data_IF_552544257369
#
_entry.id   IF_552544257369
#
_cell.length_a   1.000
_cell.length_b   1.000
_cell.length_c   1.000
_cell.angle_alpha   90.00
_cell.angle_beta   90.00
_cell.angle_gamma   90.00
#
_symmetry.space_group_name_H-M   'P 1'
#
loop_
_entity.id
_entity.type
_entity.pdbx_description
1 polymer ?
#
# COMPACT_ATOMS: atom_id res chain seq x y z
N UNK A 1 39.04 26.12 17.82
CA UNK A 1 37.85 25.89 17.92
C UNK A 1 36.66 24.93 18.32
N UNK A 2 36.46 25.13 19.56
CA UNK A 2 35.69 24.35 20.50
C UNK A 2 34.81 23.23 19.53
N UNK A 3 34.54 21.74 20.33
CA UNK A 3 34.51 20.70 19.21
C UNK A 3 32.62 20.72 19.73
N UNK A 4 31.97 21.41 18.42
CA UNK A 4 30.58 21.12 19.03
C UNK A 4 30.27 19.39 19.31
N UNK A 5 28.89 19.60 20.67
CA UNK A 5 28.30 17.73 21.25
C UNK A 5 28.41 16.85 20.14
N UNK A 6 28.60 15.50 20.43
CA UNK A 6 28.15 14.88 19.48
C UNK A 6 26.69 14.74 19.03
N UNK A 7 26.33 15.00 17.59
CA UNK A 7 25.23 15.09 17.10
C UNK A 7 24.76 16.33 17.10
N UNK A 8 25.36 17.29 17.36
CA UNK A 8 24.66 18.72 16.96
C UNK A 8 25.41 19.13 15.41
N UNK A 9 24.29 19.56 14.71
CA UNK A 9 24.84 20.93 13.43
C UNK A 9 24.36 21.42 13.05
N UNK A 10 25.31 22.67 12.69
CA UNK A 10 24.65 23.89 12.49
C UNK A 10 23.97 23.84 10.93
N UNK A 11 24.73 23.09 9.60
CA UNK A 11 23.91 22.66 8.89
C UNK A 11 22.61 21.94 8.82
N UNK A 12 22.41 21.28 10.02
CA UNK A 12 21.05 20.12 9.45
C UNK A 12 19.76 20.88 10.57
N UNK A 13 20.60 21.99 11.25
CA UNK A 13 19.28 22.61 11.81
C UNK A 13 18.36 23.80 10.87
N UNK A 14 18.40 24.30 9.58
CA UNK A 14 17.02 24.55 8.62
C UNK A 14 16.49 23.33 7.91
N UNK A 15 17.12 21.91 7.93
CA UNK A 15 16.63 20.97 7.83
C UNK A 15 15.38 20.50 8.73
N UNK A 16 16.11 20.44 10.27
CA UNK A 16 15.24 20.17 11.18
C UNK A 16 13.98 20.80 11.37
N UNK A 17 14.51 21.78 11.16
CA UNK A 17 12.76 23.11 11.61
C UNK A 17 12.31 23.05 10.14
N UNK A 18 12.72 22.97 9.16
CA UNK A 18 11.41 22.48 7.98
C UNK A 18 10.67 21.03 8.19
N UNK A 19 11.35 20.16 9.03
CA UNK A 19 10.58 19.08 9.15
C UNK A 19 9.69 19.08 10.68
N UNK A 20 9.90 19.74 11.49
CA UNK A 20 9.22 19.89 12.74
C UNK A 20 8.15 20.62 12.09
N UNK A 21 8.12 21.51 11.36
CA UNK A 21 7.08 22.09 10.45
C UNK A 21 6.00 21.63 9.45
N UNK A 22 6.55 20.28 9.14
CA UNK A 22 5.89 19.75 7.89
C UNK A 22 5.99 19.86 6.33
N UNK A 23 7.30 20.76 6.53
CA UNK A 23 7.48 21.29 4.61
C UNK A 23 8.80 20.52 4.57
N UNK A 24 7.99 19.23 4.21
CA UNK A 24 8.63 18.05 3.79
C UNK A 24 9.96 18.48 2.09
N UNK A 25 9.24 19.38 1.22
CA UNK A 25 9.76 19.62 0.20
C UNK A 25 11.04 20.46 0.20
N UNK A 26 10.81 21.57 1.35
CA UNK A 26 12.01 22.63 1.47
C UNK A 26 13.09 21.88 2.45
N UNK A 27 12.67 20.56 3.74
CA UNK A 27 14.12 20.31 3.35
C UNK A 27 14.97 19.23 2.77
N UNK A 28 14.12 18.53 1.87
CA UNK A 28 14.45 17.78 0.33
C UNK A 28 15.58 18.81 -0.11
N UNK A 29 14.83 20.21 -0.99
CA UNK A 29 16.02 20.87 -1.53
C UNK A 29 16.83 21.71 -0.91
N UNK A 30 17.06 21.88 1.14
CA UNK A 30 17.98 21.84 1.63
C UNK A 30 18.75 21.04 1.55
N UNK A 31 18.45 19.95 2.03
CA UNK A 31 19.18 18.49 2.40
C UNK A 31 20.22 18.48 0.47
N UNK A 32 19.55 18.66 -0.47
CA UNK A 32 20.13 18.39 -1.93
C UNK A 32 21.11 19.64 -2.13
N UNK A 33 21.02 21.08 -1.60
CA UNK A 33 21.99 21.70 -1.94
C UNK A 33 23.12 21.28 -1.15
N UNK A 34 23.15 21.04 0.42
CA UNK A 34 24.06 20.48 1.37
C UNK A 34 24.89 19.34 0.57
N UNK A 35 23.73 18.54 0.16
CA UNK A 35 24.81 17.34 -0.33
C UNK A 35 25.58 17.82 -1.67
N UNK A 36 24.98 18.57 -2.24
CA UNK A 36 25.62 18.75 -3.84
C UNK A 36 26.84 20.05 -3.75
N UNK A 37 27.25 20.34 -2.51
CA UNK A 37 28.39 20.86 -1.57
C UNK A 37 29.48 20.27 -1.92
N UNK A 38 29.43 19.11 -1.62
CA UNK A 38 30.10 18.51 -0.94
C UNK A 38 30.34 18.11 0.60
N UNK A 39 30.06 19.77 1.34
CA UNK A 39 30.02 19.38 2.24
C UNK A 39 29.93 19.33 3.15
N UNK A 40 28.56 18.17 3.38
CA UNK A 40 27.66 17.46 4.46
C UNK A 40 28.29 16.93 5.31
N UNK A 41 27.76 17.58 6.58
CA UNK A 41 28.40 16.34 7.83
C UNK A 41 27.51 15.24 7.71
N UNK A 42 27.74 14.74 8.80
CA UNK A 42 27.46 13.31 9.61
C UNK A 42 25.78 13.50 9.86
N UNK A 43 25.41 14.78 10.38
CA UNK A 43 23.96 14.63 10.83
C UNK A 43 23.17 14.48 9.54
N UNK A 44 23.45 15.60 8.38
CA UNK A 44 23.30 16.20 7.38
C UNK A 44 22.98 14.72 6.38
N UNK A 45 23.68 14.22 6.71
CA UNK A 45 23.81 12.62 6.18
C UNK A 45 22.97 11.74 6.32
N UNK A 46 22.69 11.34 7.45
CA UNK A 46 21.89 10.76 8.02
C UNK A 46 20.47 11.24 8.22
N UNK A 47 20.33 12.61 8.05
CA UNK A 47 18.93 12.66 7.83
C UNK A 47 18.30 12.71 6.02
N UNK A 48 19.29 12.97 5.43
CA UNK A 48 19.37 12.68 3.94
C UNK A 48 18.88 10.73 3.87
N UNK A 49 19.79 10.32 4.50
CA UNK A 49 19.40 8.81 4.52
C UNK A 49 18.06 8.13 4.48
N UNK A 50 17.40 9.02 5.76
CA UNK A 50 16.22 8.73 6.42
C UNK A 50 14.86 9.00 5.42
N UNK A 51 14.69 10.31 4.82
CA UNK A 51 13.98 10.54 3.88
C UNK A 51 14.09 9.89 2.34
N UNK A 52 15.64 9.34 2.06
CA UNK A 52 15.55 8.48 1.03
C UNK A 52 15.33 7.01 1.27
N UNK A 53 15.24 6.40 2.43
CA UNK A 53 14.72 5.18 2.88
C UNK A 53 13.92 4.35 2.50
N UNK A 54 13.68 3.32 1.56
CA UNK A 54 13.15 3.24 0.70
C UNK A 54 11.98 2.12 1.79
N UNK A 55 10.34 2.10 1.89
CA UNK A 55 9.27 1.28 2.47
C UNK A 55 10.03 0.27 2.72
N UNK A 56 10.18 -0.35 4.04
CA UNK A 56 10.64 -1.98 4.26
C UNK A 56 9.87 -2.39 3.71
N UNK A 57 10.17 -3.21 2.55
CA UNK A 57 9.46 -3.95 2.29
C UNK A 57 9.23 -5.31 3.07
N UNK A 58 7.60 -5.41 2.85
CA UNK A 58 6.96 -6.04 3.41
C UNK A 58 7.85 -8.06 3.24
N UNK A 59 8.46 -8.58 4.18
CA UNK A 59 8.93 -9.88 3.69
C UNK A 59 7.65 -11.01 4.06
N UNK A 60 7.28 -11.33 2.84
CA UNK A 60 6.17 -12.39 2.88
C UNK A 60 5.64 -13.10 1.25
N UNK A 61 5.76 -14.43 1.30
CA UNK A 61 4.73 -14.93 0.21
C UNK A 61 3.70 -13.84 -0.25
N UNK A 62 4.12 -13.50 -1.45
CA UNK A 62 2.73 -12.94 -2.12
C UNK A 62 1.36 -13.95 -1.67
N UNK A 63 0.72 -13.04 -1.48
CA UNK A 63 -0.60 -13.84 -0.55
C UNK A 63 -1.30 -14.69 -1.86
N UNK A 64 -1.41 -15.73 -2.13
CA UNK A 64 -2.18 -16.60 -3.09
C UNK A 64 -3.38 -16.59 -2.64
N UNK A 65 -3.92 -16.15 -4.17
CA UNK A 65 -5.92 -16.11 -4.39
C UNK A 65 -6.06 -17.39 -3.48
N UNK A 66 -7.72 -17.40 -3.05
CA UNK A 66 -8.02 -18.40 -2.63
C UNK A 66 -8.05 -19.71 -3.57
N UNK A 67 -8.44 -20.70 -3.18
CA UNK A 67 -8.60 -21.70 -4.06
C UNK A 67 -9.97 -21.54 -4.54
N UNK A 68 -9.67 -21.88 -6.18
CA UNK A 68 -11.49 -21.44 -6.59
C UNK A 68 -12.29 -20.58 -6.83
N UNK A 69 -11.37 -19.45 -6.18
CA UNK A 69 -12.04 -18.13 -5.70
C UNK A 69 -13.64 -17.15 -7.10
N UNK A 70 -12.47 -17.26 -8.21
CA UNK A 70 -13.72 -16.85 -8.89
C UNK A 70 -14.68 -17.83 -9.62
N UNK A 71 -14.68 -19.29 -9.42
CA UNK A 71 -15.99 -20.07 -9.58
C UNK A 71 -16.72 -20.27 -8.63
N UNK A 72 -16.08 -19.95 -7.14
CA UNK A 72 -17.30 -20.15 -6.21
C UNK A 72 -18.09 -18.17 -6.05
N UNK A 73 -17.52 -17.19 -6.45
CA UNK A 73 -18.06 -16.37 -6.84
C UNK A 73 -19.13 -16.37 -7.92
N UNK A 74 -18.93 -16.87 -8.97
CA UNK A 74 -19.70 -16.35 -10.22
C UNK A 74 -20.65 -17.68 -9.78
N UNK A 75 -20.74 -19.02 -9.30
CA UNK A 75 -22.08 -19.83 -8.63
C UNK A 75 -22.64 -18.91 -7.86
N UNK A 76 -21.66 -18.33 -6.58
CA UNK A 76 -22.56 -17.29 -5.65
C UNK A 76 -23.73 -16.45 -6.29
N UNK A 77 -23.33 -15.41 -7.44
CA UNK A 77 -23.80 -14.67 -8.36
C UNK A 77 -25.17 -14.93 -8.83
N UNK A 78 -24.74 -16.31 -9.51
CA UNK A 78 -25.96 -17.26 -10.44
C UNK A 78 -26.97 -17.78 -9.03
N UNK A 79 -26.67 -18.09 -8.29
CA UNK A 79 -28.02 -18.37 -7.13
C UNK A 79 -28.37 -17.00 -6.42
N UNK A 80 -28.13 -16.16 -6.59
CA UNK A 80 -28.02 -14.67 -6.15
C UNK A 80 -29.21 -14.64 -6.55
N UNK A 81 -28.68 -14.17 -8.07
CA UNK A 81 -29.92 -13.62 -9.11
C UNK A 81 -30.83 -14.69 -9.16
N UNK A 82 -31.14 -15.89 -8.62
CA UNK A 82 -32.13 -16.80 -8.28
C UNK A 82 -33.09 -16.69 -7.31
N UNK A 83 -32.50 -15.25 -6.56
CA UNK A 83 -33.06 -15.59 -4.95
C UNK A 83 -33.11 -16.09 -4.37
N UNK A 84 -32.45 -17.15 -4.02
CA UNK A 84 -32.09 -17.87 -2.92
C UNK A 84 -31.46 -17.19 -1.70
N UNK A 85 -31.93 -17.26 -0.73
CA UNK A 85 -31.22 -17.01 0.61
C UNK A 85 -30.15 -16.90 0.38
N UNK A 86 -29.69 -16.46 1.80
CA UNK A 86 -28.47 -16.22 1.73
C UNK A 86 -27.45 -18.04 2.87
N UNK A 87 -28.17 -17.36 3.51
CA UNK A 87 -27.77 -19.33 4.47
C UNK A 87 -28.03 -20.47 3.47
N UNK A 88 -28.43 -20.17 2.45
CA UNK A 88 -28.84 -21.61 1.74
C UNK A 88 -27.95 -21.38 0.56
N UNK A 89 -27.32 -20.49 0.07
CA UNK A 89 -26.24 -20.19 -0.48
C UNK A 89 -24.88 -20.89 -0.56
N UNK A 90 -24.75 -20.41 1.12
CA UNK A 90 -23.74 -20.92 1.80
C UNK A 90 -23.63 -22.29 2.12
N UNK A 91 -24.70 -22.68 2.64
CA UNK A 91 -24.59 -24.20 2.73
C UNK A 91 -24.50 -24.98 1.13
N UNK A 92 -24.58 -24.69 0.35
CA UNK A 92 -25.12 -25.34 -1.21
C UNK A 92 -23.67 -24.74 -1.87
N UNK A 93 -22.75 -23.91 -1.78
CA UNK A 93 -21.22 -23.33 -2.04
C UNK A 93 -20.77 -24.74 -1.23
N UNK A 94 -21.06 -24.47 0.28
CA UNK A 94 -19.87 -25.32 0.99
C UNK A 94 -20.08 -26.80 0.66
N UNK A 95 -21.28 -27.33 0.10
CA UNK A 95 -21.41 -28.84 -0.42
C UNK A 95 -20.79 -28.99 -1.63
N UNK A 96 -20.85 -28.11 -2.86
CA UNK A 96 -20.78 -28.32 -4.05
C UNK A 96 -18.76 -28.08 -3.90
N UNK A 97 -17.95 -26.87 -3.33
CA UNK A 97 -16.89 -26.81 -3.17
C UNK A 97 -15.93 -27.45 -2.25
N UNK A 98 -16.40 -28.02 -1.20
CA UNK A 98 -16.30 -28.58 0.04
C UNK A 98 -15.34 -27.96 1.07
N UNK A 99 -15.43 -26.66 0.70
CA UNK A 99 -14.95 -25.80 1.74
C UNK A 99 -15.80 -24.87 2.67
N UNK A 100 -15.38 -24.17 3.76
CA UNK A 100 -16.00 -24.05 4.46
C UNK A 100 -15.97 -22.73 4.30
N UNK A 101 -17.50 -22.18 5.27
CA UNK A 101 -18.08 -21.03 4.73
C UNK A 101 -16.59 -19.57 4.81
N UNK A 102 -16.02 -19.91 6.07
CA UNK A 102 -14.77 -18.85 5.73
C UNK A 102 -13.74 -18.61 4.44
N UNK A 103 -13.88 -19.74 3.89
CA UNK A 103 -12.96 -19.93 2.86
C UNK A 103 -14.08 -19.12 1.47
N UNK A 104 -15.34 -19.59 1.85
CA UNK A 104 -16.28 -18.75 0.26
C UNK A 104 -16.42 -17.18 1.16
N UNK A 105 -16.60 -17.12 1.88
CA UNK A 105 -16.16 -15.42 2.14
C UNK A 105 -14.97 -14.77 1.38
N UNK A 106 -14.05 -15.31 1.71
CA UNK A 106 -12.44 -14.85 1.35
C UNK A 106 -12.64 -15.03 0.20
N UNK A 107 -13.33 -15.65 -0.72
CA UNK A 107 -12.97 -15.85 -2.08
C UNK A 107 -13.75 -14.73 -2.84
N UNK A 108 -15.27 -14.55 -2.06
CA UNK A 108 -16.00 -13.45 -2.76
C UNK A 108 -15.37 -12.39 -2.55
N UNK A 109 -14.77 -11.90 -1.25
CA UNK A 109 -14.09 -10.57 -0.75
C UNK A 109 -13.13 -10.26 -1.85
N UNK A 110 -12.23 -11.68 -2.50
CA UNK A 110 -11.52 -11.35 -3.54
C UNK A 110 -11.37 -11.30 -4.61
N UNK A 111 -13.12 -11.96 -5.07
CA UNK A 111 -13.81 -11.69 -6.22
C UNK A 111 -14.14 -10.10 -6.31
N UNK A 112 -14.59 -9.06 -5.19
CA UNK A 112 -15.22 -8.09 -5.44
C UNK A 112 -13.54 -7.14 -5.55
N UNK A 113 -12.98 -7.39 -4.79
CA UNK A 113 -11.61 -6.73 -5.22
C UNK A 113 -11.00 -6.83 -6.48
N UNK A 114 -10.80 -7.75 -6.77
CA UNK A 114 -10.56 -7.50 -8.49
C UNK A 114 -11.36 -7.12 -9.63
N UNK A 115 -13.17 -7.87 -9.12
CA UNK A 115 -14.21 -6.40 -9.85
C UNK A 115 -14.30 -5.08 -9.67
N UNK A 116 -13.86 -4.90 -8.93
CA UNK A 116 -13.46 -3.43 -8.24
C UNK A 116 -12.47 -2.39 -9.08
N UNK A 117 -11.33 -3.28 -8.91
CA UNK A 117 -9.74 -3.26 -9.46
C UNK A 117 -9.77 -2.75 -10.66
N UNK A 118 -10.68 -3.75 -11.55
CA UNK A 118 -10.95 -3.83 -12.82
C UNK A 118 -12.12 -2.77 -13.80
N UNK A 119 -13.14 -2.62 -12.67
CA UNK A 119 -13.95 -1.61 -13.19
C UNK A 119 -13.64 -0.48 -12.74
N UNK A 120 -12.62 0.15 -12.14
CA UNK A 120 -11.46 1.55 -11.65
C UNK A 120 -10.91 1.62 -13.27
N UNK A 121 -10.42 0.78 -12.99
CA UNK A 121 -9.19 0.71 -14.84
C UNK A 121 -9.50 1.12 -15.87
N UNK A 122 -11.19 0.40 -15.95
CA UNK A 122 -11.97 0.42 -17.53
C UNK A 122 -12.18 1.63 -17.20
N UNK A 123 -12.79 2.52 -16.03
CA UNK A 123 -13.34 3.70 -16.33
C UNK A 123 -12.21 4.92 -16.37
N UNK A 124 -10.99 4.54 -15.99
CA UNK A 124 -9.66 5.77 -16.35
C UNK A 124 -9.43 5.52 -17.27
N UNK A 125 -9.75 3.91 -18.33
CA UNK A 125 -9.72 4.19 -19.77
C UNK A 125 -10.26 5.02 -20.71
N UNK A 126 -11.74 5.09 -20.01
CA UNK A 126 -12.60 5.79 -21.25
C UNK A 126 -12.13 7.49 -20.34
N UNK A 127 -12.18 7.41 -19.46
CA UNK A 127 -12.25 9.10 -19.24
C UNK A 127 -10.96 9.74 -19.78
N UNK A 128 -10.00 9.02 -19.79
CA UNK A 128 -8.52 9.35 -20.66
C UNK A 128 -8.43 9.81 -22.54
N UNK A 129 -9.80 9.25 -23.12
CA UNK A 129 -9.86 8.85 -24.09
C UNK A 129 -11.20 10.09 -24.65
N UNK A 130 -11.65 10.54 -23.76
CA UNK A 130 -12.51 11.83 -23.87
C UNK A 130 -11.96 13.16 -23.90
#
# INVERSE_FOLDING_TARGET
>A
MAKLPEGFSLQAMPIEAALAEGRDEDAKQVIFEILSSGTADRVTQRLAAEMLKPPKRKRGRRKELPKHWYLIATRYLDLQSQGVKYDDLIETLEKEFRFSERHILNALAEYRSAKAAHDEATQAYHDDRT
#
